data_IF_056201367351
#
_entry.id   IF_056201367351
#
_cell.length_a   1.000
_cell.length_b   1.000
_cell.length_c   1.000
_cell.angle_alpha   90.00
_cell.angle_beta   90.00
_cell.angle_gamma   90.00
#
_symmetry.space_group_name_H-M   'P 1'
#
loop_
_entity.id
_entity.type
_entity.pdbx_description
1 polymer ?
#
# COMPACT_ATOMS: atom_id res chain seq x y z
N UNK A 1 -43.36 -19.39 4.51
CA UNK A 1 -42.35 -19.38 4.31
C UNK A 1 -42.01 -18.44 3.85
N UNK A 2 -40.98 -17.65 4.69
CA UNK A 2 -40.87 -16.30 4.35
C UNK A 2 -39.13 -16.48 3.48
N UNK A 3 -39.61 -15.63 2.29
CA UNK A 3 -38.33 -15.81 1.52
C UNK A 3 -37.52 -15.14 1.65
N UNK A 4 -36.14 -15.44 1.98
CA UNK A 4 -34.90 -15.26 2.18
C UNK A 4 -34.64 -14.44 1.64
N UNK A 5 -34.78 -12.87 1.22
CA UNK A 5 -33.88 -12.36 0.46
C UNK A 5 -32.37 -12.39 0.49
N UNK A 6 -31.54 -12.41 -1.15
CA UNK A 6 -30.11 -12.70 -0.19
C UNK A 6 -29.87 -11.41 -0.44
N UNK A 7 -29.23 -10.89 0.87
CA UNK A 7 -28.34 -10.04 0.70
C UNK A 7 -27.38 -9.97 0.30
N UNK A 8 -26.09 -8.82 -0.02
CA UNK A 8 -24.88 -9.25 -0.22
C UNK A 8 -24.41 -9.80 -1.57
N UNK A 9 -24.56 -9.04 -2.24
CA UNK A 9 -23.68 -9.10 -3.36
C UNK A 9 -22.84 -7.87 -3.92
N UNK A 10 -23.28 -7.02 -3.30
CA UNK A 10 -22.67 -5.45 -3.73
C UNK A 10 -21.33 -5.62 -2.58
N UNK A 11 -21.60 -5.62 -1.41
CA UNK A 11 -19.98 -5.62 -0.55
C UNK A 11 -19.03 -6.11 -0.99
N UNK A 12 -19.56 -7.71 -1.43
CA UNK A 12 -18.41 -9.03 -1.70
C UNK A 12 -17.61 -8.10 -2.71
N UNK A 13 -18.08 -7.72 -4.03
CA UNK A 13 -17.60 -7.12 -5.07
C UNK A 13 -16.79 -6.46 -5.16
N UNK A 14 -17.41 -5.01 -4.09
CA UNK A 14 -16.13 -4.04 -3.77
C UNK A 14 -14.90 -4.58 -3.27
N UNK A 15 -15.61 -5.34 -2.18
CA UNK A 15 -13.94 -5.72 -1.18
C UNK A 15 -13.18 -7.04 -2.15
N UNK A 16 -13.70 -7.70 -3.32
CA UNK A 16 -12.97 -8.23 -4.54
C UNK A 16 -12.41 -7.21 -5.47
N UNK A 17 -12.60 -5.84 -5.59
CA UNK A 17 -12.26 -5.32 -6.46
C UNK A 17 -11.24 -4.35 -5.96
N UNK A 18 -11.39 -3.90 -4.47
CA UNK A 18 -9.91 -3.69 -3.69
C UNK A 18 -8.66 -4.38 -3.59
N UNK A 19 -9.25 -6.12 -3.36
CA UNK A 19 -8.16 -6.78 -3.06
C UNK A 19 -7.31 -7.31 -4.63
N UNK A 20 -7.99 -7.13 -5.46
CA UNK A 20 -7.74 -7.15 -6.81
C UNK A 20 -6.39 -5.55 -7.16
N UNK A 21 -6.92 -4.71 -7.33
CA UNK A 21 -6.16 -3.69 -6.94
C UNK A 21 -4.76 -3.29 -6.69
N UNK A 22 -4.94 -3.98 -5.09
CA UNK A 22 -3.76 -4.30 -4.34
C UNK A 22 -3.00 -5.31 -4.63
N UNK A 23 -3.74 -6.03 -5.21
CA UNK A 23 -2.64 -7.18 -5.91
C UNK A 23 -2.02 -6.50 -7.47
N UNK A 24 -2.49 -5.86 -8.25
CA UNK A 24 -2.06 -5.26 -9.58
C UNK A 24 -1.17 -4.07 -8.94
N UNK A 25 -1.33 -3.67 -7.68
CA UNK A 25 -0.43 -2.52 -7.03
C UNK A 25 0.94 -3.18 -7.24
N UNK A 26 0.86 -4.18 -6.40
CA UNK A 26 2.20 -4.51 -5.59
C UNK A 26 2.79 -5.53 -6.81
N UNK A 27 2.00 -6.34 -7.87
CA UNK A 27 2.87 -6.36 -9.54
C UNK A 27 3.26 -5.52 -10.23
N UNK A 28 2.61 -4.54 -10.29
CA UNK A 28 3.52 -3.43 -10.78
C UNK A 28 4.89 -2.75 -10.21
N UNK A 29 4.73 -2.68 -8.54
CA UNK A 29 5.61 -2.04 -7.85
C UNK A 29 6.70 -3.31 -8.31
N UNK A 30 6.59 -4.44 -7.99
CA UNK A 30 7.51 -5.80 -8.43
C UNK A 30 8.33 -5.48 -9.66
N UNK A 31 7.51 -5.13 -10.83
CA UNK A 31 8.08 -4.73 -12.38
C UNK A 31 8.99 -3.82 -12.60
N UNK A 32 8.23 -2.92 -11.63
CA UNK A 32 9.13 -0.98 -11.62
C UNK A 32 10.06 -1.16 -10.70
N UNK A 33 10.67 -2.26 -9.79
CA UNK A 33 11.39 -2.03 -8.75
C UNK A 33 11.80 -0.90 -7.96
N UNK A 34 12.79 -0.86 -7.29
CA UNK A 34 13.39 -0.17 -6.69
C UNK A 34 13.04 1.71 -6.81
N UNK A 35 12.23 2.49 -6.35
CA UNK A 35 12.41 3.38 -7.27
C UNK A 35 13.54 4.33 -6.72
N UNK A 36 13.93 5.29 -8.02
CA UNK A 36 15.44 5.84 -7.76
C UNK A 36 15.23 7.23 -7.22
N UNK A 37 16.26 7.76 -6.54
CA UNK A 37 16.02 8.67 -5.92
C UNK A 37 16.65 10.02 -6.76
N UNK A 38 14.72 10.61 -7.05
CA UNK A 38 14.98 11.96 -7.90
C UNK A 38 14.93 13.62 -7.48
N UNK A 39 16.19 13.80 -8.23
CA UNK A 39 16.21 15.62 -7.62
C UNK A 39 14.88 16.05 -7.81
N UNK A 40 13.70 16.88 -6.84
CA UNK A 40 12.87 17.35 -6.95
C UNK A 40 11.73 16.50 -6.93
N UNK A 41 11.44 15.01 -7.54
CA UNK A 41 10.27 14.33 -7.07
C UNK A 41 9.28 14.25 -6.10
N UNK A 42 8.28 14.65 -5.78
CA UNK A 42 7.58 14.63 -4.67
C UNK A 42 6.70 13.54 -4.41
N UNK A 43 6.81 12.54 -5.26
CA UNK A 43 6.35 11.15 -4.75
C UNK A 43 6.80 10.94 -2.98
N UNK A 44 5.92 9.89 -2.41
CA UNK A 44 6.25 9.33 -1.72
C UNK A 44 7.24 8.62 -1.07
N UNK A 45 7.88 8.23 -1.80
CA UNK A 45 9.03 7.39 -1.90
C UNK A 45 10.37 8.19 -1.67
N UNK A 46 10.27 9.24 -3.37
CA UNK A 46 11.17 10.07 -3.11
C UNK A 46 11.38 10.98 -1.49
N UNK A 47 10.03 11.63 -1.08
CA UNK A 47 10.36 12.19 0.58
C UNK A 47 10.51 11.53 1.36
N UNK A 48 10.02 10.13 1.59
CA UNK A 48 10.71 9.35 2.76
C UNK A 48 12.02 8.80 3.06
N UNK A 49 12.37 8.73 1.29
CA UNK A 49 14.18 8.59 1.07
C UNK A 49 14.83 9.91 1.90
N UNK A 50 14.33 10.76 0.95
CA UNK A 50 15.16 12.37 1.96
C UNK A 50 14.58 12.68 3.36
N UNK A 51 13.47 12.36 3.60
CA UNK A 51 13.94 12.47 5.24
C UNK A 51 14.36 11.36 6.14
N UNK A 52 14.91 9.96 5.50
CA UNK A 52 15.84 9.46 6.46
C UNK A 52 17.21 9.62 6.32
N UNK A 53 17.89 10.61 4.69
CA UNK A 53 18.79 11.16 4.83
C UNK A 53 18.84 12.17 6.20
N UNK A 54 18.26 13.02 6.23
CA UNK A 54 18.12 14.22 6.47
C UNK A 54 17.93 13.61 8.49
N UNK A 55 17.49 12.78 8.56
CA UNK A 55 16.93 12.26 9.96
C UNK A 55 17.30 10.86 9.67
N UNK A 56 18.37 10.40 9.76
CA UNK A 56 18.68 9.02 9.79
C UNK A 56 17.84 8.30 11.28
N UNK A 57 16.99 7.51 10.93
CA UNK A 57 16.33 7.13 11.86
C UNK A 57 17.21 6.29 12.91
N UNK A 58 16.67 6.64 13.70
CA UNK A 58 17.75 5.73 15.87
C UNK A 58 17.46 4.12 14.88
N UNK A 59 18.32 3.68 14.59
CA UNK A 59 18.00 2.16 14.30
C UNK A 59 17.74 0.82 15.17
N UNK A 60 17.63 1.50 16.79
CA UNK A 60 17.32 0.79 17.93
C UNK A 60 15.44 1.48 18.04
N UNK A 61 14.80 0.97 17.16
CA UNK A 61 13.43 0.73 17.43
C UNK A 61 13.47 -0.78 17.89
N UNK A 62 13.35 -0.87 19.27
CA UNK A 62 12.90 -2.26 19.95
C UNK A 62 11.59 -2.15 20.53
N UNK A 63 10.18 -2.95 19.24
CA UNK A 63 9.65 -2.85 20.05
C UNK A 63 9.24 -3.92 21.26
N UNK A 64 8.32 -3.39 22.19
CA UNK A 64 8.40 -4.15 23.71
C UNK A 64 7.08 -4.66 23.96
N UNK A 65 6.86 -5.47 23.60
CA UNK A 65 5.35 -6.32 23.84
C UNK A 65 5.33 -5.84 25.32
#
# INVERSE_FOLDING_TARGET
MKKRVKKDNSYTVQHRMIVEMIDAGFKLAEKLGAHPLTKGCNCIGCVNKRKRILQPSEKNWKFKL
#
